data_IF_423013995924
#
_entry.id   IF_423013995924
#
_cell.length_a   1.000
_cell.length_b   1.000
_cell.length_c   1.000
_cell.angle_alpha   90.00
_cell.angle_beta   90.00
_cell.angle_gamma   90.00
#
_symmetry.space_group_name_H-M   'P 1'
#
loop_
_entity.id
_entity.type
_entity.pdbx_description
1 polymer ?
#
# COMPACT_ATOMS: atom_id res chain seq x y z
N UNK A 1 -1.79 -19.53 13.34
CA UNK A 1 -1.78 -19.76 12.06
C UNK A 1 -3.83 -19.58 11.75
N UNK A 2 -3.82 -18.26 11.23
CA UNK A 2 -5.32 -18.65 11.14
C UNK A 2 -5.64 -18.94 10.00
N UNK A 3 -6.77 -19.93 10.07
CA UNK A 3 -7.11 -20.49 8.69
C UNK A 3 -7.87 -19.00 7.74
N UNK A 4 -7.11 -19.70 6.25
CA UNK A 4 -8.18 -18.95 5.22
C UNK A 4 -9.23 -18.53 5.02
N UNK A 5 -9.54 -17.31 5.62
CA UNK A 5 -11.19 -17.85 5.02
C UNK A 5 -11.57 -18.31 3.82
N UNK A 6 -12.97 -18.98 3.66
CA UNK A 6 -13.54 -19.32 2.70
C UNK A 6 -13.60 -17.88 1.31
N UNK A 7 -13.47 -17.61 0.12
CA UNK A 7 -13.53 -16.79 -0.62
C UNK A 7 -15.23 -16.41 -1.28
N UNK A 8 -15.74 -15.23 -0.55
CA UNK A 8 -16.90 -14.46 -0.93
C UNK A 8 -17.30 -15.07 -2.77
N UNK A 9 -18.33 -16.08 -2.52
CA UNK A 9 -18.98 -16.45 -4.17
C UNK A 9 -18.62 -16.09 -5.11
N UNK A 10 -18.79 -14.21 -5.25
CA UNK A 10 -18.23 -13.59 -6.09
C UNK A 10 -17.20 -13.50 -6.96
N UNK A 11 -15.82 -13.57 -5.33
CA UNK A 11 -14.61 -13.66 -5.78
C UNK A 11 -14.20 -14.82 -6.06
N UNK A 12 -14.69 -16.03 -5.69
CA UNK A 12 -14.47 -17.36 -6.18
C UNK A 12 -14.68 -17.54 -7.66
N UNK A 13 -15.89 -17.31 -8.46
CA UNK A 13 -16.43 -16.79 -9.43
C UNK A 13 -15.30 -16.02 -10.43
N UNK A 14 -14.76 -14.87 -9.72
CA UNK A 14 -13.84 -13.93 -10.64
C UNK A 14 -12.84 -15.30 -10.80
N UNK A 15 -12.20 -15.39 -10.19
CA UNK A 15 -10.94 -16.00 -9.93
C UNK A 15 -10.91 -17.52 -10.73
N UNK A 16 -12.09 -18.62 -10.99
CA UNK A 16 -12.55 -18.90 -12.13
C UNK A 16 -12.20 -18.84 -13.45
N UNK A 17 -12.93 -18.00 -13.66
CA UNK A 17 -12.59 -17.04 -15.20
C UNK A 17 -11.53 -16.35 -15.59
N UNK A 18 -10.27 -15.88 -14.62
CA UNK A 18 -9.27 -15.20 -14.80
C UNK A 18 -8.58 -16.64 -14.34
N UNK A 19 -7.60 -17.13 -15.42
CA UNK A 19 -6.83 -18.09 -15.32
C UNK A 19 -5.54 -17.88 -14.62
N UNK A 20 -5.41 -17.43 -13.39
CA UNK A 20 -4.50 -16.80 -12.18
C UNK A 20 -3.65 -18.38 -11.44
N UNK A 21 -2.10 -18.56 -11.65
CA UNK A 21 -1.79 -19.60 -11.24
C UNK A 21 -1.65 -19.74 -9.62
N UNK A 22 -1.69 -18.40 -9.22
CA UNK A 22 -1.87 -18.63 -7.77
C UNK A 22 -3.08 -17.75 -6.89
N UNK A 23 -3.53 -17.27 -6.37
CA UNK A 23 -4.61 -16.74 -5.58
C UNK A 23 -4.71 -16.98 -4.02
N UNK A 24 -4.54 -15.77 -3.05
CA UNK A 24 -4.48 -16.36 -1.92
C UNK A 24 -5.42 -14.85 -1.23
N UNK A 25 -6.34 -15.65 -0.89
CA UNK A 25 -7.69 -14.28 -0.24
C UNK A 25 -7.85 -14.01 1.25
N UNK A 26 -7.78 -12.96 1.89
CA UNK A 26 -7.48 -12.85 3.52
C UNK A 26 -8.58 -12.01 3.36
N UNK A 27 -9.46 -12.45 4.43
CA UNK A 27 -10.65 -11.39 5.18
C UNK A 27 -9.94 -10.74 6.14
N UNK A 28 -10.14 -9.24 6.11
CA UNK A 28 -9.37 -8.17 7.04
C UNK A 28 -10.98 -7.46 7.76
N UNK A 29 -10.22 -7.09 8.87
CA UNK A 29 -11.35 -5.78 9.12
C UNK A 29 -11.42 -4.84 8.31
N UNK A 30 -12.29 -3.98 8.44
CA UNK A 30 -12.44 -2.70 7.86
C UNK A 30 -11.79 -1.40 8.80
N UNK A 31 -10.15 -1.28 8.56
CA UNK A 31 -9.69 -0.53 9.41
C UNK A 31 -8.29 -0.37 8.96
N UNK A 32 -7.82 1.23 8.09
CA UNK A 32 -6.74 1.52 7.75
C UNK A 32 -6.94 1.51 6.83
N UNK A 33 -8.02 1.28 5.81
CA UNK A 33 -8.23 1.16 4.27
C UNK A 33 -7.40 0.13 3.93
N UNK A 34 -6.77 0.40 2.71
CA UNK A 34 -6.04 -0.43 1.66
C UNK A 34 -4.39 -0.50 2.78
N UNK A 35 -3.78 0.13 3.90
CA UNK A 35 -2.49 0.02 4.00
C UNK A 35 -2.58 -0.92 5.59
N UNK A 36 -3.51 -0.76 6.21
CA UNK A 36 -3.55 -1.66 6.89
C UNK A 36 -3.49 -3.43 6.49
N UNK A 37 -4.87 -3.55 5.62
CA UNK A 37 -4.41 -4.90 4.95
C UNK A 37 -3.23 -5.78 4.54
N UNK A 38 -2.80 -4.30 4.27
CA UNK A 38 -1.37 -4.47 3.31
C UNK A 38 -0.09 -4.74 4.14
N UNK A 39 0.17 -4.22 5.12
CA UNK A 39 1.03 -4.10 6.19
C UNK A 39 0.82 -5.13 6.89
N UNK A 40 -0.24 -5.46 7.40
CA UNK A 40 -0.45 -6.29 8.54
C UNK A 40 -0.42 -8.09 8.29
N UNK A 41 -0.99 -8.17 7.01
CA UNK A 41 -1.48 -9.47 5.98
C UNK A 41 -0.57 -9.75 4.80
N UNK A 42 -0.97 -9.20 4.05
CA UNK A 42 -0.25 -8.95 2.28
C UNK A 42 0.93 -9.17 2.53
N UNK A 43 1.61 -8.18 2.96
CA UNK A 43 3.03 -8.36 2.80
C UNK A 43 4.05 -9.07 4.11
N UNK A 44 3.29 -9.54 4.81
CA UNK A 44 3.89 -10.68 5.29
C UNK A 44 3.52 -12.10 5.01
N UNK A 45 2.65 -12.00 4.29
CA UNK A 45 2.09 -13.83 3.58
C UNK A 45 3.11 -13.63 2.56
N UNK A 46 3.56 -12.76 1.55
CA UNK A 46 4.43 -12.60 0.59
C UNK A 46 5.85 -12.77 1.12
N UNK A 47 6.18 -12.53 2.38
CA UNK A 47 7.71 -12.32 2.54
C UNK A 47 7.66 -13.69 2.74
N UNK A 48 6.28 -14.45 3.60
CA UNK A 48 6.50 -16.13 3.63
C UNK A 48 6.89 -16.88 3.23
N UNK A 49 6.25 -17.09 1.99
CA UNK A 49 6.11 -17.21 0.85
C UNK A 49 7.28 -17.26 -0.50
N UNK A 50 8.51 -16.48 0.08
CA UNK A 50 9.47 -16.33 -0.50
C UNK A 50 9.24 -15.29 -1.98
N UNK A 51 8.53 -14.59 -1.97
CA UNK A 51 8.38 -13.47 -2.95
C UNK A 51 9.64 -12.06 -2.92
N UNK A 52 9.69 -11.45 -3.83
CA UNK A 52 11.14 -10.60 -3.50
C UNK A 52 10.50 -9.50 -4.39
N UNK A 53 9.30 -9.44 -4.73
CA UNK A 53 8.77 -8.00 -5.20
C UNK A 53 7.66 -8.16 -5.21
N UNK A 54 6.85 -6.80 -5.64
CA UNK A 54 5.19 -7.39 -5.43
C UNK A 54 4.82 -5.36 -6.46
N UNK A 55 3.48 -5.79 -6.79
CA UNK A 55 2.87 -4.63 -7.11
C UNK A 55 1.35 -4.48 -6.11
N UNK A 56 1.75 -3.39 -5.72
CA UNK A 56 0.45 -3.32 -4.46
C UNK A 56 -1.00 -1.97 -5.47
N UNK A 57 -2.10 -2.96 -5.51
CA UNK A 57 -3.39 -2.06 -6.38
C UNK A 57 -4.25 -2.28 -5.07
N UNK A 58 -5.52 -1.08 -5.12
CA UNK A 58 -6.39 -1.32 -4.92
C UNK A 58 -7.42 -0.54 -5.75
N UNK A 59 -8.55 -0.64 -5.46
CA UNK A 59 -10.01 0.39 -5.72
C UNK A 59 -10.05 1.36 -5.56
N UNK A 60 -9.87 2.35 -6.52
CA UNK A 60 -9.94 3.80 -6.33
C UNK A 60 -11.24 4.58 -6.95
N UNK A 61 -11.75 4.87 -5.79
CA UNK A 61 -12.99 5.97 -6.46
C UNK A 61 -12.35 7.52 -5.46
N UNK A 62 -12.51 8.25 -6.32
CA UNK A 62 -12.23 9.35 -6.13
C UNK A 62 -13.54 10.76 -6.16
N UNK A 63 -14.42 10.35 -5.87
CA UNK A 63 -15.70 11.29 -6.40
C UNK A 63 -15.77 12.58 -6.06
N UNK A 64 -14.68 13.14 -5.44
CA UNK A 64 -14.46 14.68 -5.33
C UNK A 64 -13.41 15.52 -6.20
N UNK A 65 -12.80 14.51 -7.15
CA UNK A 65 -12.04 14.64 -8.17
C UNK A 65 -12.86 14.61 -9.63
N UNK A 66 -13.39 15.82 -9.87
CA UNK A 66 -13.89 15.52 -11.23
C UNK A 66 -13.25 14.65 -12.63
N UNK A 67 -11.86 14.35 -12.36
CA UNK A 67 -11.17 13.14 -12.85
C UNK A 67 -10.73 11.89 -12.91
N UNK A 68 -11.28 11.37 -11.59
CA UNK A 68 -11.76 10.61 -10.33
C UNK A 68 -11.51 8.98 -10.81
N UNK A 69 -11.69 8.83 -11.92
CA UNK A 69 -12.09 7.69 -12.79
C UNK A 69 -10.33 7.22 -13.55
N UNK A 70 -9.99 8.45 -14.40
CA UNK A 70 -8.73 8.65 -15.33
C UNK A 70 -8.03 8.50 -14.32
N UNK A 71 -7.76 9.17 -12.52
CA UNK A 71 -6.53 9.06 -11.64
C UNK A 71 -6.61 7.85 -11.54
N UNK A 72 -7.62 6.80 -11.28
CA UNK A 72 -7.65 5.40 -10.56
C UNK A 72 -6.90 4.44 -11.74
N UNK A 73 -7.16 4.75 -12.91
CA UNK A 73 -6.94 4.21 -14.28
C UNK A 73 -5.69 4.35 -14.98
N UNK A 74 -4.91 5.65 -14.20
CA UNK A 74 -3.41 6.27 -14.37
C UNK A 74 -2.84 5.43 -13.62
N UNK A 75 -2.88 5.23 -12.52
CA UNK A 75 -2.38 4.81 -11.16
C UNK A 75 -1.92 3.21 -11.33
N UNK A 76 -3.22 2.69 -11.94
CA UNK A 76 -3.07 0.86 -12.40
C UNK A 76 -2.15 0.54 -13.85
N UNK A 77 -2.62 1.14 -14.71
CA UNK A 77 -1.77 1.22 -16.19
C UNK A 77 -0.24 1.63 -15.64
N UNK A 78 -0.01 2.41 -15.02
CA UNK A 78 1.40 2.69 -14.94
C UNK A 78 2.59 1.86 -13.82
N UNK A 79 1.69 1.13 -13.21
CA UNK A 79 2.27 -0.11 -12.64
C UNK A 79 2.35 -1.77 -12.93
N UNK A 80 0.99 -1.48 -14.31
CA UNK A 80 0.73 -3.13 -15.25
C UNK A 80 1.86 -2.74 -16.26
N UNK A 81 2.26 -1.74 -16.30
CA UNK A 81 3.57 -1.78 -17.62
C UNK A 81 4.54 -2.51 -17.17
N UNK A 82 4.73 -3.83 -18.59
CA UNK A 82 5.47 -4.08 -18.51
C UNK A 82 6.85 -3.79 -18.15
N UNK A 83 7.68 -2.49 -18.06
CA UNK A 83 8.58 -1.94 -17.95
C UNK A 83 8.98 -1.77 -16.37
N UNK A 84 7.79 -1.68 -15.45
CA UNK A 84 7.68 -1.93 -14.01
C UNK A 84 8.54 -3.56 -13.24
N UNK A 85 7.94 -4.26 -14.41
CA UNK A 85 8.55 -5.51 -13.83
C UNK A 85 10.13 -5.95 -13.89
N UNK A 86 10.22 -5.59 -15.43
CA UNK A 86 11.59 -5.20 -16.20
C UNK A 86 12.26 -4.30 -14.81
N UNK A 87 12.20 -3.34 -14.24
CA UNK A 87 12.95 -2.55 -13.38
C UNK A 87 12.76 -2.97 -11.97
N UNK A 88 11.79 -4.17 -11.77
CA UNK A 88 11.87 -5.04 -10.26
C UNK A 88 12.98 -6.19 -10.13
N UNK A 89 13.36 -6.54 -11.72
CA UNK A 89 14.58 -7.37 -12.22
C UNK A 89 15.63 -7.27 -11.91
N UNK A 90 15.79 -5.85 -11.90
CA UNK A 90 17.23 -4.71 -12.05
C UNK A 90 18.12 -5.05 -11.20
N UNK A 91 19.66 -4.88 -11.13
CA UNK A 91 20.52 -5.28 -10.09
C UNK A 91 21.34 -3.83 -10.61
N UNK A 92 21.48 -3.14 -9.36
CA UNK A 92 20.79 -3.35 -8.00
C UNK A 92 19.43 -2.92 -8.56
N UNK A 93 18.45 -3.25 -7.33
CA UNK A 93 16.97 -3.38 -7.71
C UNK A 93 16.43 -1.78 -7.23
N UNK A 94 15.49 -1.40 -7.64
CA UNK A 94 14.68 -0.24 -6.71
C UNK A 94 14.22 -0.56 -5.70
N UNK A 95 14.49 0.39 -5.14
CA UNK A 95 13.37 0.32 -3.75
C UNK A 95 12.27 0.11 -3.77
N UNK A 96 11.36 1.57 -4.02
CA UNK A 96 9.73 1.31 -4.35
C UNK A 96 9.97 2.20 -5.46
N UNK A 97 8.94 2.13 -6.75
CA UNK A 97 8.30 2.16 -7.86
C UNK A 97 6.81 3.48 -7.92
N UNK A 98 7.02 4.42 -7.90
CA UNK A 98 5.95 5.26 -7.96
C UNK A 98 5.65 5.54 -9.36
N UNK A 99 3.69 5.23 -9.35
CA UNK A 99 3.31 5.73 -11.16
C UNK A 99 3.95 7.28 -11.43
N UNK A 100 3.99 7.84 -12.54
CA UNK A 100 4.40 8.68 -13.20
C UNK A 100 3.70 9.99 -12.21
N UNK A 101 4.28 11.24 -11.57
CA UNK A 101 4.02 12.49 -11.17
C UNK A 101 2.97 11.99 -9.49
N UNK A 102 2.94 10.95 -9.44
CA UNK A 102 2.55 10.41 -7.84
C UNK A 102 3.59 10.89 -6.91
N UNK A 103 4.39 10.96 -6.85
CA UNK A 103 5.59 11.80 -5.62
C UNK A 103 5.05 13.24 -5.60
N UNK A 104 4.88 13.24 -4.12
CA UNK A 104 4.47 14.43 -3.65
C UNK A 104 5.35 14.95 -2.30
N UNK A 105 5.93 15.85 -2.08
CA UNK A 105 6.32 16.60 -0.93
C UNK A 105 5.57 16.16 -0.03
N UNK A 106 5.96 15.77 1.33
CA UNK A 106 5.05 15.64 2.15
C UNK A 106 4.71 16.94 3.07
N UNK A 107 5.19 18.05 2.94
CA UNK A 107 4.73 19.38 3.72
C UNK A 107 3.42 19.57 3.21
N UNK A 108 3.38 19.26 1.72
CA UNK A 108 2.13 20.01 0.82
C UNK A 108 0.71 19.08 1.39
N UNK A 109 1.19 17.88 1.90
CA UNK A 109 -0.17 17.24 2.19
C UNK A 109 -0.15 16.93 3.66
N UNK A 110 0.53 17.58 4.70
CA UNK A 110 0.85 17.01 5.60
C UNK A 110 -0.75 17.17 6.60
N UNK A 111 -1.59 18.54 6.49
CA UNK A 111 -3.22 18.15 6.93
C UNK A 111 -2.89 17.96 8.28
N UNK A 112 -4.12 17.28 8.74
CA UNK A 112 -4.43 16.20 10.33
C UNK A 112 -3.06 15.58 10.29
N UNK A 113 -2.22 15.20 9.47
CA UNK A 113 -1.51 14.21 10.12
C UNK A 113 -0.35 14.55 10.67
N UNK A 114 0.25 15.48 11.19
CA UNK A 114 1.25 15.96 11.55
C UNK A 114 1.57 15.45 12.86
N UNK A 115 0.10 15.28 13.68
CA UNK A 115 0.28 14.67 14.88
C UNK A 115 0.52 12.83 14.81
N UNK A 116 0.23 12.44 13.53
CA UNK A 116 0.43 11.02 13.41
C UNK A 116 1.81 10.51 13.35
N UNK A 117 2.61 11.80 12.27
CA UNK A 117 3.79 11.57 12.16
C UNK A 117 4.68 12.28 13.50
N UNK A 118 5.04 12.96 13.90
CA UNK A 118 5.19 13.33 15.32
C UNK A 118 5.19 12.12 16.46
N UNK A 119 4.22 11.20 15.83
CA UNK A 119 3.63 9.80 17.16
C UNK A 119 4.46 8.69 16.49
N UNK A 120 4.83 8.15 15.03
CA UNK A 120 5.41 7.83 13.89
C UNK A 120 7.00 7.82 14.71
N UNK A 121 7.33 8.75 14.67
CA UNK A 121 9.00 9.54 14.51
C UNK A 121 9.38 9.11 16.20
N UNK A 122 8.65 9.37 16.82
CA UNK A 122 8.76 8.93 18.39
C UNK A 122 8.94 7.64 19.35
N UNK A 123 7.74 6.79 18.49
CA UNK A 123 7.76 5.53 18.17
C UNK A 123 8.98 4.45 18.10
N UNK A 124 9.33 4.72 16.60
CA UNK A 124 10.33 4.23 15.76
C UNK A 124 11.31 5.10 15.34
N UNK A 125 11.87 5.88 16.11
CA UNK A 125 12.91 6.76 16.21
C UNK A 125 12.78 7.32 14.96
N UNK A 126 12.24 7.89 14.15
CA UNK A 126 12.39 8.08 12.92
C UNK A 126 13.28 9.49 12.95
N UNK A 127 14.30 9.95 12.26
CA UNK A 127 14.62 11.02 12.35
C UNK A 127 13.75 12.37 11.65
N UNK A 128 13.63 13.30 12.24
CA UNK A 128 12.22 14.49 12.05
C UNK A 128 12.89 15.16 11.17
N UNK A 129 14.51 15.04 10.57
CA UNK A 129 14.92 16.03 9.97
C UNK A 129 14.84 15.80 8.12
N UNK A 130 14.65 13.85 8.13
CA UNK A 130 14.62 13.04 6.87
C UNK A 130 13.13 13.84 6.70
N UNK A 131 12.24 14.06 7.45
CA UNK A 131 10.78 14.05 7.30
C UNK A 131 10.28 15.10 6.45
N UNK A 132 11.34 16.53 6.64
CA UNK A 132 10.89 17.44 6.10
C UNK A 132 11.14 17.28 4.59
N UNK A 133 12.16 16.63 3.73
CA UNK A 133 12.71 16.62 2.68
C UNK A 133 12.20 15.04 2.25
N UNK A 134 11.05 14.55 2.54
CA UNK A 134 10.51 13.23 2.01
C UNK A 134 9.22 13.56 1.54
N UNK A 135 9.09 12.44 0.41
CA UNK A 135 7.88 12.82 -0.39
C UNK A 135 7.63 11.29 0.04
N UNK A 136 5.90 11.37 -0.92
CA UNK A 136 5.31 10.05 -0.56
C UNK A 136 4.43 9.68 -1.81
N UNK A 137 4.09 8.61 -1.79
CA UNK A 137 3.55 8.35 -3.20
C UNK A 137 1.99 8.67 -2.70
N UNK A 138 1.74 9.36 -3.62
CA UNK A 138 0.08 10.18 -3.64
C UNK A 138 -0.87 8.88 -4.20
N UNK A 139 -1.49 8.26 -3.28
CA UNK A 139 -2.38 7.27 -3.91
C UNK A 139 -2.57 5.79 -3.40
N UNK A 140 -1.67 5.95 -2.86
CA UNK A 140 -0.52 4.69 -1.99
C UNK A 140 -1.06 3.45 -3.16
N UNK A 141 -0.89 3.44 -4.47
CA UNK A 141 -0.35 2.39 -5.45
C UNK A 141 0.90 2.71 -5.66
N UNK A 142 2.02 1.26 -5.69
CA UNK A 142 3.16 1.42 -6.06
C UNK A 142 3.65 -0.19 -6.05
N UNK A 143 5.10 -0.10 -6.54
CA UNK A 143 5.52 -1.42 -6.90
C UNK A 143 6.85 -1.40 -6.07
N UNK A 144 7.30 -2.72 -6.06
CA UNK A 144 8.65 -2.74 -5.31
C UNK A 144 9.33 -3.92 -4.63
N UNK A 145 10.35 -3.57 -3.61
CA UNK A 145 10.72 -4.64 -3.24
C UNK A 145 10.43 -5.01 -2.02
N UNK A 146 9.81 -6.40 -1.29
CA UNK A 146 9.78 -6.52 -0.42
C UNK A 146 10.57 -6.16 0.81
N UNK A 147 12.13 -6.11 0.25
CA UNK A 147 13.43 -5.84 1.38
C UNK A 147 13.15 -4.68 1.19
N UNK A 148 12.82 -3.48 0.89
CA UNK A 148 12.56 -2.06 0.95
C UNK A 148 11.41 -1.74 2.18
N UNK A 149 10.61 -2.78 2.37
CA UNK A 149 9.85 -2.56 3.77
C UNK A 149 10.10 -2.83 4.47
N UNK A 150 11.26 -3.88 4.76
CA UNK A 150 11.54 -4.19 6.01
C UNK A 150 11.73 -3.35 7.88
N UNK A 151 11.94 -2.06 6.91
CA UNK A 151 11.53 -1.05 8.08
C UNK A 151 10.54 -1.42 8.78
N UNK A 152 9.27 -1.24 8.02
CA UNK A 152 8.08 -1.01 8.08
C UNK A 152 7.37 -2.39 8.89
N UNK A 153 7.84 -3.60 8.57
CA UNK A 153 8.08 -4.98 9.16
C UNK A 153 8.44 -5.29 10.42
N UNK A 154 9.20 -4.02 10.65
CA UNK A 154 10.13 -4.30 12.13
C UNK A 154 9.24 -3.45 13.31
N UNK A 155 8.23 -2.53 12.19
CA UNK A 155 8.22 -1.49 13.43
C UNK A 155 6.52 -2.22 14.34
N UNK A 156 7.03 -4.21 14.18
CA UNK A 156 5.71 -4.48 14.65
C UNK A 156 4.32 -3.83 14.71
N UNK A 157 3.39 -2.79 13.76
CA UNK A 157 2.31 -2.62 13.45
C UNK A 157 1.06 -3.16 13.94
N UNK A 158 0.11 -3.36 14.38
CA UNK A 158 -0.78 -3.96 15.14
C UNK A 158 -1.95 -3.05 14.54
N UNK A 159 -3.09 -3.84 14.47
CA UNK A 159 -4.76 -3.07 13.75
C UNK A 159 -5.14 -1.90 14.84
N UNK A 160 -4.74 -1.81 15.94
CA UNK A 160 -4.73 -0.87 17.01
C UNK A 160 -3.95 0.44 16.44
N UNK A 161 -3.41 0.18 15.52
CA UNK A 161 -2.43 1.52 15.49
C UNK A 161 -3.03 2.24 13.85
N UNK A 162 -4.26 1.58 13.46
CA UNK A 162 -4.80 2.40 13.01
C UNK A 162 -6.50 2.88 12.84
N UNK A 163 -6.80 4.13 12.40
CA UNK A 163 -8.08 4.21 12.88
C UNK A 163 -9.15 3.21 12.52
N UNK A 164 -10.42 3.37 13.00
CA UNK A 164 -11.30 2.80 12.30
C UNK A 164 -11.97 2.98 11.30
N UNK A 165 -12.77 2.41 9.87
CA UNK A 165 -12.86 3.23 8.74
C UNK A 165 -14.08 3.73 9.24
N UNK A 166 -14.06 5.37 9.17
CA UNK A 166 -15.33 6.58 9.31
C UNK A 166 -15.14 7.52 7.72
N UNK A 167 -15.72 6.70 6.61
CA UNK A 167 -14.94 7.19 5.38
C UNK A 167 -13.76 8.26 4.88
N UNK A 168 -13.73 9.08 4.12
CA UNK A 168 -12.71 9.61 3.78
C UNK A 168 -12.82 10.91 4.36
N UNK A 169 -11.84 11.33 5.77
CA UNK A 169 -11.85 12.53 6.81
C UNK A 169 -10.40 12.68 6.91
N UNK A 170 -10.46 14.12 6.79
CA UNK A 170 -8.64 14.48 6.40
C UNK A 170 -8.23 13.82 8.05
N UNK A 171 -7.04 13.93 8.58
CA UNK A 171 -5.74 13.22 9.11
C UNK A 171 -5.77 11.86 9.74
N UNK A 172 -6.67 11.09 8.90
CA UNK A 172 -6.79 9.60 9.19
C UNK A 172 -5.66 8.67 8.72
N UNK A 173 -5.17 8.15 9.24
CA UNK A 173 -3.75 7.44 9.36
C UNK A 173 -3.87 6.26 8.61
N UNK A 174 -4.40 6.35 7.12
CA UNK A 174 -4.61 5.03 6.23
C UNK A 174 -3.89 5.63 4.60
#
# INVERSE_FOLDING_TARGET
VRKPLRPLPAAAALMRQQRWERVALFGVPNRGRDLAPFLLQLLPAAAAVGHHGFIKLHTKSSPHLGDGKDWGGHLVNSLLDPAVVAQLRRQPPPGLLAPAGTLVPITLQLHNNAEHLKRLQRTHAVNGATLLGAQFIAGSMFAGRLSALQPLLKMELSLSDFEPEAGQTDGTLA
#
